data_IF_716706988688
#
_entry.id   IF_716706988688
#
_cell.length_a   1.000
_cell.length_b   1.000
_cell.length_c   1.000
_cell.angle_alpha   90.00
_cell.angle_beta   90.00
_cell.angle_gamma   90.00
#
_symmetry.space_group_name_H-M   'P 1'
#
loop_
_entity.id
_entity.type
_entity.pdbx_description
1 polymer ?
#
# COMPACT_ATOMS: atom_id res chain seq x y z
N UNK A 1 4.21 30.48 41.58
CA UNK A 1 5.18 29.71 40.41
C UNK A 1 3.68 28.76 40.33
N UNK A 2 2.72 29.26 38.79
CA UNK A 2 1.48 28.39 38.61
C UNK A 2 2.02 26.99 37.78
N UNK A 3 1.40 26.08 38.44
CA UNK A 3 1.45 24.60 37.94
C UNK A 3 0.80 24.44 36.80
N UNK A 4 -0.04 25.32 36.33
CA UNK A 4 -1.11 25.05 35.63
C UNK A 4 -0.85 25.09 33.89
N UNK A 5 0.00 24.50 33.12
CA UNK A 5 -0.01 25.02 32.05
C UNK A 5 0.94 23.62 31.15
N UNK A 6 0.12 22.19 31.49
CA UNK A 6 0.34 20.84 31.05
C UNK A 6 0.04 21.18 29.78
N UNK A 7 0.23 21.52 28.36
CA UNK A 7 0.27 21.73 27.52
C UNK A 7 -0.29 20.68 26.73
N UNK A 8 -1.29 19.38 27.10
CA UNK A 8 -1.41 18.45 26.37
C UNK A 8 -2.13 18.29 25.11
N UNK A 9 -1.66 18.12 24.41
CA UNK A 9 -2.38 17.85 22.33
C UNK A 9 -3.88 17.26 23.21
N UNK A 10 -4.54 17.87 21.88
CA UNK A 10 -5.89 17.17 22.36
C UNK A 10 -5.73 16.35 21.02
N UNK A 11 -6.81 15.38 20.73
CA UNK A 11 -6.79 14.17 20.36
C UNK A 11 -7.12 14.26 18.72
N UNK A 12 -7.55 15.49 18.17
CA UNK A 12 -7.25 15.87 17.25
C UNK A 12 -6.13 16.28 16.64
N UNK A 13 -5.08 17.12 17.79
CA UNK A 13 -3.93 17.14 17.14
C UNK A 13 -2.85 16.45 17.04
N UNK A 14 -3.65 14.95 18.13
CA UNK A 14 -2.62 13.93 17.27
C UNK A 14 -2.47 12.68 16.50
N UNK A 15 -3.87 12.82 16.08
CA UNK A 15 -4.93 12.17 14.63
C UNK A 15 -4.53 13.22 13.66
N UNK A 16 -4.02 14.34 13.36
CA UNK A 16 -3.61 15.20 12.61
C UNK A 16 -2.11 14.80 12.57
N UNK A 17 -1.52 14.89 13.55
CA UNK A 17 -0.04 14.43 13.45
C UNK A 17 0.50 13.08 13.21
N UNK A 18 -0.20 12.15 13.26
CA UNK A 18 -0.57 10.86 12.82
C UNK A 18 -0.34 10.83 11.20
N UNK A 19 -1.78 11.42 10.91
CA UNK A 19 -1.75 11.18 9.40
C UNK A 19 -1.06 11.92 8.36
N UNK A 20 -0.28 13.22 9.06
CA UNK A 20 1.00 13.93 8.20
C UNK A 20 2.16 12.68 8.19
N UNK A 21 2.25 12.46 9.57
CA UNK A 21 3.48 11.34 9.75
C UNK A 21 3.25 10.32 8.84
N UNK A 22 2.07 9.58 8.37
CA UNK A 22 1.89 8.47 7.41
C UNK A 22 2.12 9.43 6.08
N UNK A 23 1.60 10.06 6.09
CA UNK A 23 1.83 10.87 4.21
C UNK A 23 2.91 11.26 3.89
N UNK A 24 4.05 11.67 4.80
CA UNK A 24 5.27 11.66 5.02
C UNK A 24 5.87 10.66 4.49
N UNK A 25 5.43 9.49 5.47
CA UNK A 25 5.88 8.28 5.05
C UNK A 25 5.94 7.73 3.79
N UNK A 26 5.38 7.61 3.27
CA UNK A 26 4.10 7.35 1.76
C UNK A 26 5.45 8.11 0.94
N UNK A 27 5.14 9.81 1.00
CA UNK A 27 5.99 10.37 -0.25
C UNK A 27 7.10 10.06 -0.11
N UNK A 28 8.22 9.91 0.77
CA UNK A 28 9.53 9.20 1.34
C UNK A 28 9.41 7.97 0.89
N UNK A 29 8.89 6.84 1.06
CA UNK A 29 9.01 5.42 0.41
C UNK A 29 8.87 5.18 -1.23
N UNK A 30 7.74 6.44 -1.80
CA UNK A 30 7.40 6.12 -3.22
C UNK A 30 7.93 7.25 -4.00
N UNK A 31 8.85 8.25 -3.61
CA UNK A 31 9.44 8.93 -4.83
C UNK A 31 10.59 8.60 -5.80
N UNK A 32 9.88 9.17 -6.44
CA UNK A 32 10.05 8.19 -7.99
C UNK A 32 11.88 8.77 -8.13
N UNK A 33 12.31 9.74 -7.28
CA UNK A 33 13.59 10.47 -7.59
C UNK A 33 15.02 9.52 -6.60
N UNK A 34 14.16 8.52 -5.72
CA UNK A 34 14.86 7.74 -4.98
C UNK A 34 15.39 6.46 -5.78
N UNK A 35 16.91 6.46 -5.60
CA UNK A 35 17.42 5.09 -6.05
C UNK A 35 17.21 4.00 -5.31
N UNK A 36 17.06 3.81 -4.37
CA UNK A 36 16.15 2.72 -3.15
C UNK A 36 14.98 2.60 -2.99
N UNK A 37 14.27 2.16 -3.83
CA UNK A 37 12.71 1.40 -3.25
C UNK A 37 12.65 0.24 -2.89
N UNK A 38 11.51 0.54 -1.74
CA UNK A 38 11.13 -0.20 -0.91
C UNK A 38 10.89 -1.81 -1.51
N UNK A 39 11.13 -3.07 -0.81
CA UNK A 39 10.91 -4.16 -0.90
C UNK A 39 9.16 -4.18 -0.76
N UNK A 40 8.70 -5.56 -1.60
CA UNK A 40 7.41 -6.07 -1.61
C UNK A 40 6.78 -5.42 -0.18
N UNK A 41 7.51 -6.52 1.07
CA UNK A 41 6.61 -6.37 2.33
C UNK A 41 6.44 -5.14 2.79
N UNK A 42 7.79 -4.53 2.58
CA UNK A 42 7.78 -3.00 2.99
C UNK A 42 6.93 -1.87 2.54
N UNK A 43 6.25 -2.41 1.04
CA UNK A 43 5.41 -1.68 0.30
C UNK A 43 3.98 -2.10 0.79
N UNK A 44 3.84 -3.43 0.96
CA UNK A 44 2.15 -3.56 1.61
C UNK A 44 2.40 -2.89 2.57
N UNK A 45 3.01 -3.04 3.62
CA UNK A 45 3.29 -2.67 5.26
C UNK A 45 2.81 -0.89 5.14
N UNK A 46 3.36 -0.27 3.91
CA UNK A 46 3.33 1.38 4.23
C UNK A 46 2.26 1.79 3.97
N UNK A 47 1.54 0.96 2.57
CA UNK A 47 0.65 0.95 1.91
C UNK A 47 -0.39 0.82 3.12
N UNK A 48 -0.69 -0.31 3.08
CA UNK A 48 -1.87 -0.81 4.14
C UNK A 48 -1.95 -0.11 5.61
N UNK A 49 -0.79 1.03 6.16
CA UNK A 49 -0.57 1.50 7.24
C UNK A 49 -1.64 2.96 6.80
N UNK A 50 -1.22 3.37 5.96
CA UNK A 50 -1.64 5.10 5.33
C UNK A 50 -3.10 4.43 5.27
N UNK A 51 -3.70 3.73 4.09
CA UNK A 51 -4.93 3.71 3.43
C UNK A 51 -5.96 3.10 5.14
N UNK A 52 -5.31 2.45 5.74
CA UNK A 52 -6.26 2.07 6.96
C UNK A 52 -6.41 3.36 8.13
N UNK A 53 -5.27 4.40 8.24
CA UNK A 53 -4.76 5.30 8.77
C UNK A 53 -5.95 6.23 7.79
N UNK A 54 -6.82 6.74 6.92
CA UNK A 54 -7.21 7.48 6.29
C UNK A 54 -8.54 6.79 6.18
N UNK A 55 -8.70 5.09 5.82
CA UNK A 55 -10.58 4.98 6.14
C UNK A 55 -10.88 5.28 7.15
N UNK A 56 -10.47 5.18 8.39
CA UNK A 56 -10.81 5.14 10.12
C UNK A 56 -10.70 6.61 10.31
N UNK A 57 -9.83 7.86 9.52
CA UNK A 57 -10.22 8.82 10.11
C UNK A 57 -11.14 9.85 10.68
N UNK A 58 -11.38 10.31 11.08
CA UNK A 58 -12.47 11.16 11.68
C UNK A 58 -12.93 12.15 11.31
N UNK A 59 -11.87 12.66 10.49
CA UNK A 59 -12.47 13.82 9.50
C UNK A 59 -12.87 13.66 8.03
N UNK A 60 -13.63 13.39 7.87
CA UNK A 60 -13.57 12.77 6.03
C UNK A 60 -13.35 13.71 4.81
N UNK A 61 -13.62 15.26 5.41
CA UNK A 61 -13.25 15.75 4.16
C UNK A 61 -11.58 16.48 4.23
N UNK A 62 -10.95 16.09 5.30
CA UNK A 62 -9.26 16.27 5.59
C UNK A 62 -8.85 14.56 4.78
N UNK A 63 -9.35 13.71 5.11
CA UNK A 63 -9.15 12.13 4.57
C UNK A 63 -9.66 12.08 3.39
N UNK A 64 -10.43 12.57 2.71
CA UNK A 64 -10.86 12.64 1.46
C UNK A 64 -9.71 13.78 0.86
N UNK A 65 -9.29 14.99 1.11
CA UNK A 65 -8.23 16.10 1.06
C UNK A 65 -6.43 15.09 1.02
N UNK A 66 -6.33 14.14 1.73
CA UNK A 66 -4.97 13.33 1.78
C UNK A 66 -5.13 12.49 0.94
N UNK A 67 -6.69 11.79 0.31
CA UNK A 67 -6.27 10.89 -0.85
C UNK A 67 -6.10 11.54 -1.94
N UNK A 68 -6.83 12.26 -2.27
CA UNK A 68 -6.82 13.09 -3.59
C UNK A 68 -5.39 13.43 -3.56
N UNK A 69 -4.93 13.76 -2.67
CA UNK A 69 -3.37 14.86 -2.39
C UNK A 69 -2.34 13.94 -3.02
N UNK A 70 -2.62 12.47 -2.52
CA UNK A 70 -1.55 11.06 -2.84
C UNK A 70 -1.63 10.93 -3.66
N UNK A 71 -2.69 10.57 -4.19
CA UNK A 71 -3.34 9.41 -5.23
C UNK A 71 -2.02 9.14 -6.31
N UNK A 72 -1.73 10.14 -6.40
CA UNK A 72 -0.83 9.69 -7.77
C UNK A 72 0.82 8.89 -7.49
N UNK A 73 0.83 9.20 -5.59
CA UNK A 73 1.77 8.51 -5.29
C UNK A 73 1.56 7.11 -5.50
N UNK A 74 -0.06 6.91 -4.18
CA UNK A 74 -0.72 5.39 -4.91
C UNK A 74 -0.73 4.81 -6.05
N UNK A 75 -0.73 5.92 -6.80
CA UNK A 75 -0.84 5.00 -8.29
C UNK A 75 0.41 4.52 -8.94
N UNK A 76 1.30 5.19 -8.18
CA UNK A 76 2.85 5.18 -8.74
C UNK A 76 3.84 3.51 -7.61
N UNK A 77 3.24 3.73 -6.26
CA UNK A 77 3.43 2.11 -5.25
C UNK A 77 2.54 1.10 -5.61
N UNK A 78 1.50 1.21 -6.26
CA UNK A 78 0.77 0.32 -6.28
C UNK A 78 1.39 -0.21 -7.37
N UNK A 79 1.56 0.66 -9.13
CA UNK A 79 2.06 -0.23 -9.75
C UNK A 79 3.30 -0.76 -9.56
N UNK A 80 4.26 -0.08 -9.05
CA UNK A 80 5.56 -0.59 -8.89
C UNK A 80 5.36 -1.88 -7.58
N UNK A 81 4.37 -2.01 -6.93
CA UNK A 81 3.99 -3.17 -6.46
C UNK A 81 3.79 -4.72 -6.91
N UNK A 82 3.13 -4.27 -8.33
CA UNK A 82 2.26 -4.95 -9.02
C UNK A 82 3.71 -5.46 -10.16
N UNK A 83 4.82 -4.49 -10.58
CA UNK A 83 5.56 -4.95 -11.01
C UNK A 83 6.80 -6.32 -10.55
N UNK A 84 6.84 -5.79 -9.26
CA UNK A 84 7.72 -6.51 -8.36
C UNK A 84 7.32 -7.96 -8.04
N UNK A 85 5.82 -7.80 -7.95
CA UNK A 85 4.85 -9.45 -8.11
C UNK A 85 5.13 -9.78 -8.90
N UNK A 86 5.04 -9.34 -9.94
CA UNK A 86 5.05 -9.97 -11.96
C UNK A 86 6.46 -10.98 -11.58
N UNK A 87 7.36 -10.08 -11.44
CA UNK A 87 9.16 -10.18 -11.24
C UNK A 87 8.85 -11.70 -10.48
N UNK A 88 8.24 -11.53 -9.36
CA UNK A 88 8.54 -12.90 -8.62
C UNK A 88 7.97 -14.05 -8.79
N UNK A 89 6.91 -13.82 -9.38
CA UNK A 89 5.93 -15.06 -10.01
C UNK A 89 6.64 -15.68 -11.16
N UNK A 90 7.15 -14.27 -11.94
CA UNK A 90 7.75 -15.20 -12.82
C UNK A 90 9.13 -16.04 -12.94
N UNK A 91 9.98 -15.59 -11.59
CA UNK A 91 10.93 -16.54 -11.47
C UNK A 91 10.81 -17.54 -10.49
N UNK A 92 9.53 -17.85 -9.86
CA UNK A 92 8.96 -18.91 -9.55
C UNK A 92 8.54 -19.73 -9.87
N UNK A 93 7.90 -19.34 -11.13
CA UNK A 93 7.60 -20.54 -12.70
C UNK A 93 8.74 -20.62 -13.18
N UNK A 94 9.64 -19.90 -13.05
CA UNK A 94 11.30 -20.04 -14.01
C UNK A 94 11.40 -21.35 -12.90
N UNK A 95 11.92 -21.26 -11.99
CA UNK A 95 12.15 -22.34 -10.95
C UNK A 95 11.86 -23.32 -11.22
N UNK A 96 10.28 -23.81 -11.00
CA UNK A 96 9.25 -24.73 -11.44
C UNK A 96 9.80 -25.68 -12.78
N UNK A 97 10.20 -25.10 -13.43
CA UNK A 97 11.22 -25.41 -15.06
C UNK A 97 12.12 -26.37 -15.18
N UNK A 98 13.16 -25.52 -13.88
CA UNK A 98 14.30 -25.73 -14.39
C UNK A 98 14.82 -26.82 -13.43
N UNK A 99 13.59 -27.24 -12.41
CA UNK A 99 14.12 -28.17 -11.29
C UNK A 99 13.71 -29.67 -11.61
N UNK A 100 14.40 -29.99 -12.47
CA UNK A 100 14.47 -31.44 -12.78
C UNK A 100 15.44 -32.74 -11.93
N UNK A 101 14.96 -32.05 -10.59
CA UNK A 101 15.23 -33.26 -9.22
C UNK A 101 15.83 -32.26 -8.17
N UNK A 102 14.76 -33.29 -7.43
CA UNK A 102 15.05 -33.88 -5.27
C UNK A 102 15.03 -32.21 -5.32
N UNK A 103 16.18 -31.71 -4.94
CA UNK A 103 17.03 -30.55 -3.88
C UNK A 103 16.09 -28.86 -4.09
N UNK A 104 15.23 -28.80 -5.37
CA UNK A 104 14.47 -27.67 -5.53
C UNK A 104 13.17 -27.72 -4.77
N UNK A 105 12.15 -28.62 -4.60
CA UNK A 105 11.00 -28.28 -3.99
C UNK A 105 10.66 -27.96 -3.35
N UNK A 106 11.77 -28.02 -2.21
CA UNK A 106 11.30 -26.93 -0.21
C UNK A 106 11.65 -25.61 -0.81
N UNK A 107 12.35 -24.85 -2.12
CA UNK A 107 12.90 -24.07 -1.98
C UNK A 107 12.01 -23.47 -2.93
N UNK A 108 11.16 -24.12 -3.52
CA UNK A 108 9.99 -23.94 -4.78
C UNK A 108 8.59 -23.52 -3.46
N UNK A 109 8.48 -24.89 -3.15
CA UNK A 109 6.96 -24.33 -1.88
C UNK A 109 7.08 -23.24 -0.87
N UNK A 110 8.20 -22.90 -0.68
CA UNK A 110 8.60 -21.97 0.55
C UNK A 110 8.38 -20.64 -0.63
N UNK A 111 9.13 -20.50 -1.43
CA UNK A 111 8.64 -19.31 -2.82
C UNK A 111 7.18 -18.99 -2.99
N UNK A 112 6.61 -20.23 -3.38
CA UNK A 112 5.25 -20.02 -3.91
C UNK A 112 4.36 -19.70 -2.36
N UNK A 113 4.78 -20.88 -1.10
CA UNK A 113 3.92 -19.69 0.15
C UNK A 113 4.32 -18.63 0.06
N UNK A 114 5.24 -17.83 0.19
CA UNK A 114 5.51 -16.28 -0.17
C UNK A 114 4.63 -15.70 -1.33
N UNK A 115 4.62 -16.13 -2.27
CA UNK A 115 4.01 -15.67 -3.35
C UNK A 115 2.43 -15.34 -2.87
N UNK A 116 2.09 -16.37 -2.40
CA UNK A 116 0.77 -16.42 -2.04
C UNK A 116 0.06 -15.10 -1.11
N UNK A 117 1.38 -15.26 0.02
CA UNK A 117 0.84 -14.59 1.29
C UNK A 117 0.87 -13.02 0.76
N UNK A 118 2.17 -12.77 -0.36
CA UNK A 118 2.01 -11.59 -1.26
C UNK A 118 0.59 -11.05 -1.74
N UNK A 119 0.13 -11.88 -2.53
CA UNK A 119 -1.27 -12.13 -3.49
C UNK A 119 -2.61 -11.49 -2.26
N UNK A 120 -2.41 -11.86 -1.26
CA UNK A 120 -3.29 -11.69 -0.32
C UNK A 120 -3.49 -10.92 0.31
N UNK A 121 -2.14 -9.95 0.95
CA UNK A 121 -1.39 -8.66 1.10
C UNK A 121 -2.09 -7.84 -0.28
N UNK A 122 -1.70 -7.87 -1.46
CA UNK A 122 -1.94 -6.80 -2.33
C UNK A 122 -3.44 -7.23 -3.01
N UNK A 123 -4.09 -7.91 -2.88
CA UNK A 123 -5.93 -8.24 -2.36
C UNK A 123 -6.46 -7.26 -1.41
N UNK A 124 -5.72 -7.38 -0.43
CA UNK A 124 -6.38 -6.56 0.64
C UNK A 124 -5.91 -4.93 0.67
N UNK A 125 -4.87 -4.47 -0.01
CA UNK A 125 -4.41 -3.02 -0.21
C UNK A 125 -5.90 -2.56 -1.42
N UNK A 126 -5.60 -3.54 -2.41
CA UNK A 126 -6.48 -3.25 -3.54
C UNK A 126 -8.35 -2.70 -2.99
N UNK A 127 -8.34 -3.86 -2.44
CA UNK A 127 -10.26 -3.67 -1.95
C UNK A 127 -9.92 -1.93 -1.23
N UNK A 128 -9.43 -1.63 -0.43
CA UNK A 128 -9.19 -0.79 0.36
C UNK A 128 -8.54 0.41 -0.27
N UNK A 129 -8.24 0.61 -1.48
CA UNK A 129 -8.17 1.91 -3.01
C UNK A 129 -9.14 1.55 -3.56
N UNK A 130 -10.01 0.64 -3.50
CA UNK A 130 -11.25 0.59 -4.45
C UNK A 130 -12.72 1.25 -3.13
N UNK A 131 -12.53 0.96 -2.58
CA UNK A 131 -13.39 1.14 -1.08
C UNK A 131 -13.46 2.85 -1.09
N UNK A 132 -12.01 3.26 -0.92
CA UNK A 132 -11.48 4.77 -0.83
C UNK A 132 -11.85 6.03 -2.19
N UNK A 133 -11.46 5.51 -3.33
CA UNK A 133 -11.90 5.90 -4.55
C UNK A 133 -13.00 5.85 -4.49
N UNK A 134 -14.38 4.58 -4.65
CA UNK A 134 -15.28 4.97 -4.59
C UNK A 134 -15.97 6.18 -3.53
N UNK A 135 -15.34 6.35 -2.49
CA UNK A 135 -16.23 7.01 -1.06
C UNK A 135 -15.38 8.57 -1.76
N UNK A 136 -14.04 8.72 -1.91
CA UNK A 136 -13.70 9.99 -2.17
C UNK A 136 -13.84 10.43 -3.54
N UNK A 137 -13.27 9.86 -4.53
CA UNK A 137 -13.81 10.32 -5.88
C UNK A 137 -14.86 10.16 -6.42
N UNK A 138 -16.03 9.39 -6.02
CA UNK A 138 -16.94 9.01 -6.64
C UNK A 138 -16.88 8.13 -8.08
N UNK A 139 -16.07 7.25 -8.24
CA UNK A 139 -15.42 5.99 -9.31
C UNK A 139 -15.63 5.09 -8.74
N UNK A 140 -16.66 4.48 -9.59
CA UNK A 140 -17.09 3.28 -9.35
C UNK A 140 -16.56 1.76 -10.44
N UNK A 141 -16.08 0.68 -9.53
CA UNK A 141 -15.73 -0.37 -10.14
C UNK A 141 -16.73 -0.55 -11.68
N UNK A 142 -16.35 -0.21 -12.70
CA UNK A 142 -16.89 -0.76 -13.88
C UNK A 142 -17.25 0.96 -14.59
N UNK A 143 -16.93 2.23 -14.27
CA UNK A 143 -16.88 3.16 -15.30
C UNK A 143 -15.95 3.69 -16.07
N UNK A 144 -15.06 3.43 -15.83
CA UNK A 144 -13.77 3.30 -16.43
C UNK A 144 -12.15 2.95 -16.02
N UNK A 145 -11.88 2.16 -17.29
CA UNK A 145 -10.15 2.15 -17.05
C UNK A 145 -9.47 2.88 -16.20
N UNK A 146 -9.83 3.78 -15.64
CA UNK A 146 -8.63 4.97 -14.76
C UNK A 146 -8.20 5.14 -13.89
N UNK A 147 -8.31 3.95 -12.87
CA UNK A 147 -7.30 3.96 -11.79
C UNK A 147 -6.20 2.35 -12.19
N UNK A 148 -5.15 2.41 -11.53
CA UNK A 148 -4.59 1.07 -11.98
C UNK A 148 -4.83 -0.12 -11.28
N UNK A 149 -5.30 0.18 -9.99
CA UNK A 149 -5.84 -1.10 -8.80
C UNK A 149 -7.35 -1.10 -9.58
N UNK A 150 -7.91 -0.92 -10.58
CA UNK A 150 -9.66 -1.28 -10.94
C UNK A 150 -9.05 -2.59 -11.66
N UNK A 151 -7.86 -2.86 -12.17
CA UNK A 151 -7.66 -4.01 -12.94
C UNK A 151 -7.18 -5.50 -12.29
N UNK A 152 -7.97 -6.66 -12.67
CA UNK A 152 -7.48 -7.80 -12.11
C UNK A 152 -6.21 -8.07 -11.83
N UNK A 153 -5.64 -8.73 -10.93
CA UNK A 153 -4.31 -9.67 -11.19
C UNK A 153 -4.18 -10.64 -11.65
#
# INVERSE_FOLDING_TARGET
MDPSNSTYLTQDQIDEFQLQSKEMILASAFDLSLSIQPGINTSLSLLHDYLCCISNYAYEDRARASFEANKSRLENAWRQLRDKFDKERHDVVQLQSASGGGSSRYSYDARMKALTKMREGMRMIRTILIYLSERFLNVRVGDTTELPWFKEE
#
